data_IF_274318139667
#
_entry.id   IF_274318139667
#
_cell.length_a   1.000
_cell.length_b   1.000
_cell.length_c   1.000
_cell.angle_alpha   90.00
_cell.angle_beta   90.00
_cell.angle_gamma   90.00
#
_symmetry.space_group_name_H-M   'P 1'
#
loop_
_entity.id
_entity.type
_entity.pdbx_description
1 polymer ?
#
# COMPACT_ATOMS: atom_id res chain seq x y z
N UNK A 1 19.18 55.90 -8.73
CA UNK A 1 17.89 56.04 -9.01
C UNK A 1 16.96 54.56 -8.32
N UNK A 2 16.53 54.62 -7.09
CA UNK A 2 16.28 53.58 -6.45
C UNK A 2 14.59 53.62 -7.20
N UNK A 3 14.30 52.78 -7.72
CA UNK A 3 12.80 52.68 -8.42
C UNK A 3 11.71 51.60 -7.30
N UNK A 4 10.84 52.80 -6.34
CA UNK A 4 10.50 51.43 -5.72
C UNK A 4 8.68 51.07 -6.35
N UNK A 5 8.86 49.68 -6.82
CA UNK A 5 7.72 48.64 -7.05
C UNK A 5 6.58 49.22 -6.59
N UNK A 6 5.62 49.39 -7.42
CA UNK A 6 4.25 49.80 -6.91
C UNK A 6 3.50 48.48 -6.27
N UNK A 7 2.74 49.02 -5.41
CA UNK A 7 2.12 47.94 -4.23
C UNK A 7 1.21 46.78 -5.39
N UNK A 8 0.76 47.48 -6.49
CA UNK A 8 -0.22 46.82 -7.38
C UNK A 8 0.61 45.31 -8.00
N UNK A 9 2.02 46.20 -8.76
CA UNK A 9 2.93 44.93 -9.02
C UNK A 9 3.74 44.16 -7.76
N UNK A 10 3.52 44.20 -6.35
CA UNK A 10 3.85 42.94 -5.76
C UNK A 10 2.90 42.51 -5.35
N UNK A 11 1.70 42.72 -5.03
CA UNK A 11 0.49 41.60 -5.64
C UNK A 11 0.46 41.07 -6.57
N UNK A 12 0.64 41.06 -7.44
CA UNK A 12 0.42 40.62 -8.86
C UNK A 12 1.74 39.13 -9.04
N UNK A 13 2.98 39.50 -8.12
CA UNK A 13 3.97 38.66 -8.41
C UNK A 13 3.78 37.96 -7.29
N UNK A 14 3.46 38.01 -6.22
CA UNK A 14 3.08 37.48 -5.27
C UNK A 14 1.92 36.45 -5.04
N UNK A 15 0.79 36.60 -6.61
CA UNK A 15 -0.21 35.97 -6.49
C UNK A 15 0.10 34.75 -7.57
N UNK A 16 1.16 35.15 -8.79
CA UNK A 16 1.62 34.32 -9.43
C UNK A 16 2.79 33.41 -9.10
N UNK A 17 3.20 33.61 -8.01
CA UNK A 17 4.46 32.78 -7.04
C UNK A 17 3.40 31.89 -6.47
N UNK A 18 2.31 32.24 -5.80
CA UNK A 18 1.10 31.28 -5.00
C UNK A 18 0.64 30.15 -5.72
N UNK A 19 0.46 30.67 -7.73
CA UNK A 19 -0.18 29.76 -8.25
C UNK A 19 0.55 29.35 -9.06
N UNK A 20 1.99 29.39 -9.16
CA UNK A 20 2.87 28.61 -9.85
C UNK A 20 3.48 27.69 -8.56
N UNK A 21 3.41 27.63 -7.48
CA UNK A 21 3.69 26.90 -5.78
C UNK A 21 2.80 26.01 -5.70
N UNK A 22 1.70 26.18 -6.05
CA UNK A 22 0.73 24.84 -5.07
C UNK A 22 0.69 23.81 -5.94
N UNK A 23 0.36 24.08 -7.23
CA UNK A 23 0.66 22.75 -8.45
C UNK A 23 1.83 21.67 -8.22
N UNK A 24 3.28 22.46 -7.96
CA UNK A 24 4.37 21.87 -7.97
C UNK A 24 4.45 21.22 -6.36
N UNK A 25 3.71 21.88 -5.30
CA UNK A 25 3.71 20.77 -4.14
C UNK A 25 2.99 20.27 -3.90
N UNK A 26 1.67 20.06 -5.07
CA UNK A 26 0.40 19.10 -5.14
C UNK A 26 1.52 17.93 -5.72
N UNK A 27 1.79 18.38 -6.92
CA UNK A 27 3.10 17.32 -7.64
C UNK A 27 3.68 16.53 -6.61
N UNK A 28 4.77 17.19 -6.17
CA UNK A 28 5.78 16.51 -4.86
C UNK A 28 5.17 15.54 -3.76
N UNK A 29 3.92 16.04 -3.52
CA UNK A 29 3.31 15.36 -2.32
C UNK A 29 2.79 14.83 -3.14
N UNK A 30 2.13 14.29 -4.61
CA UNK A 30 1.01 12.91 -4.75
C UNK A 30 2.10 12.36 -5.18
N UNK A 31 3.53 12.58 -6.01
CA UNK A 31 4.71 11.80 -6.04
C UNK A 31 5.25 11.19 -4.39
N UNK A 32 5.31 11.75 -3.67
CA UNK A 32 5.99 10.81 -2.47
C UNK A 32 4.58 10.23 -1.83
N UNK A 33 3.58 10.07 -1.89
CA UNK A 33 2.60 9.23 -1.35
C UNK A 33 1.90 8.04 -2.15
N UNK A 34 1.96 8.60 -3.36
CA UNK A 34 1.70 7.32 -4.11
C UNK A 34 -0.06 7.72 -4.89
N UNK A 35 -0.31 9.20 -4.46
CA UNK A 35 -1.67 9.90 -5.07
C UNK A 35 -2.79 9.42 -3.44
N UNK A 36 -3.62 9.27 -3.69
CA UNK A 36 -5.21 9.19 -3.14
C UNK A 36 -4.78 7.30 -2.62
N UNK A 37 -5.18 7.06 -2.15
CA UNK A 37 -6.17 5.65 -2.18
C UNK A 37 -7.34 5.49 -2.37
N UNK A 38 -7.31 4.46 -3.22
CA UNK A 38 -8.24 4.21 -4.20
C UNK A 38 -9.61 3.81 -3.11
N UNK A 39 -10.86 3.42 -3.46
CA UNK A 39 -12.24 3.18 -2.53
C UNK A 39 -12.11 1.78 -2.04
N UNK A 40 -11.27 0.80 -3.20
CA UNK A 40 -10.96 -0.51 -2.29
C UNK A 40 -10.12 -0.36 -0.95
N UNK A 41 -9.04 0.29 -1.33
CA UNK A 41 -7.91 0.33 -0.58
C UNK A 41 -8.37 0.85 1.06
N UNK A 42 -9.45 1.99 0.64
CA UNK A 42 -9.78 2.39 2.04
C UNK A 42 -10.42 1.80 2.81
N UNK A 43 -11.44 0.94 1.81
CA UNK A 43 -11.83 -0.20 2.68
C UNK A 43 -11.40 -1.31 3.29
N UNK A 44 -10.63 -1.79 2.55
CA UNK A 44 -9.93 -3.06 3.33
C UNK A 44 -8.87 -2.24 4.34
N UNK A 45 -8.00 -1.27 4.15
CA UNK A 45 -7.37 -1.01 5.63
C UNK A 45 -8.61 -0.29 6.53
N UNK A 46 -9.30 0.05 6.59
CA UNK A 46 -10.45 -0.15 7.55
C UNK A 46 -11.09 -0.64 7.73
N UNK A 47 -11.39 -1.86 7.20
CA UNK A 47 -11.53 -3.42 8.02
C UNK A 47 -10.32 -4.15 8.14
N UNK A 48 -8.95 -3.90 8.07
CA UNK A 48 -8.49 -4.47 8.68
C UNK A 48 -8.17 -3.83 10.02
N UNK A 49 -8.15 -2.16 10.03
CA UNK A 49 -8.06 -1.67 11.59
C UNK A 49 -9.02 -1.83 12.64
N UNK A 50 -10.47 -2.26 12.06
CA UNK A 50 -11.32 -2.63 13.24
C UNK A 50 -11.17 -4.16 13.48
N UNK A 51 -10.79 -5.03 12.66
CA UNK A 51 -10.26 -5.87 13.10
C UNK A 51 -9.13 -6.57 14.01
N UNK A 52 -7.75 -5.89 13.45
CA UNK A 52 -6.65 -5.73 14.28
C UNK A 52 -7.40 -4.64 15.83
N UNK A 53 -8.30 -4.04 15.79
CA UNK A 53 -8.16 -3.51 17.05
C UNK A 53 -9.29 -4.47 17.97
N UNK A 54 -10.23 -5.46 17.78
CA UNK A 54 -10.84 -6.31 18.50
C UNK A 54 -10.30 -6.75 18.97
N UNK A 55 -9.36 -6.80 19.19
CA UNK A 55 -7.97 -7.82 19.96
C UNK A 55 -8.09 -9.08 20.19
N UNK A 56 -8.50 -9.84 18.71
CA UNK A 56 -8.31 -11.03 18.48
C UNK A 56 -6.83 -11.28 17.99
N UNK A 57 -6.43 -13.08 17.97
CA UNK A 57 -4.83 -13.38 17.53
C UNK A 57 -4.50 -13.98 16.12
N UNK A 58 -5.76 -13.81 15.48
CA UNK A 58 -6.17 -14.07 14.32
C UNK A 58 -7.29 -13.67 13.41
N UNK A 59 -7.09 -13.20 12.34
CA UNK A 59 -8.21 -12.65 11.26
C UNK A 59 -8.10 -13.36 9.87
N UNK A 60 -9.28 -13.83 9.73
CA UNK A 60 -9.39 -14.18 8.03
C UNK A 60 -9.59 -13.11 7.02
N UNK A 61 -8.76 -13.16 6.17
CA UNK A 61 -8.53 -11.90 5.27
C UNK A 61 -9.72 -11.81 3.82
N UNK A 62 -10.78 -13.09 4.07
CA UNK A 62 -11.68 -13.04 3.27
C UNK A 62 -13.05 -12.50 3.44
N UNK A 63 -13.41 -12.05 4.90
CA UNK A 63 -14.32 -11.04 4.98
C UNK A 63 -13.23 -9.70 5.14
N UNK A 64 -12.34 -9.49 5.23
CA UNK A 64 -11.87 -8.06 5.01
C UNK A 64 -12.01 -7.23 3.68
N UNK A 65 -12.40 -7.61 2.41
CA UNK A 65 -12.75 -7.32 1.01
C UNK A 65 -14.15 -7.38 0.53
N UNK A 66 -14.55 -6.98 -0.29
CA UNK A 66 -15.91 -7.18 -0.88
C UNK A 66 -15.90 -7.52 -2.21
N UNK A 67 -14.28 -7.51 -2.89
CA UNK A 67 -14.53 -8.12 -3.82
C UNK A 67 -13.71 -9.46 -4.29
N UNK A 68 -14.17 -10.48 -5.43
CA UNK A 68 -13.38 -11.79 -5.31
C UNK A 68 -12.02 -11.90 -5.86
N UNK A 69 -11.18 -12.72 -4.90
CA UNK A 69 -9.80 -13.26 -5.21
C UNK A 69 -9.71 -14.56 -5.14
N UNK A 70 -8.39 -14.73 -5.20
CA UNK A 70 -8.03 -16.06 -4.89
C UNK A 70 -6.71 -16.58 -4.19
N UNK A 71 -5.63 -15.40 -4.29
CA UNK A 71 -4.68 -15.24 -3.40
C UNK A 71 -4.26 -13.71 -2.99
N UNK A 72 -3.56 -13.65 -2.43
CA UNK A 72 -2.73 -12.63 -1.88
C UNK A 72 -1.62 -12.67 -1.18
N UNK A 73 -0.71 -11.48 -1.76
CA UNK A 73 0.67 -11.50 -1.09
C UNK A 73 1.04 -10.29 -1.15
N UNK A 74 1.62 -10.99 0.37
CA UNK A 74 2.00 -9.48 1.32
C UNK A 74 3.56 -8.72 0.41
N UNK A 75 4.19 -8.33 0.19
CA UNK A 75 4.92 -7.79 0.21
C UNK A 75 5.86 -6.78 0.76
N UNK A 76 7.01 -6.66 1.11
CA UNK A 76 7.67 -5.49 1.99
C UNK A 76 8.03 -4.11 0.64
N UNK A 77 8.41 -3.40 1.71
CA UNK A 77 9.19 -2.08 1.23
C UNK A 77 10.41 -2.10 -0.03
N UNK A 78 10.95 -1.75 -0.83
CA UNK A 78 12.51 -1.83 -1.41
C UNK A 78 12.22 -2.52 -2.40
N UNK A 79 11.36 -3.48 -3.19
CA UNK A 79 11.32 -4.34 -3.82
C UNK A 79 11.69 -4.02 -5.30
N UNK A 80 12.20 -4.53 -6.05
CA UNK A 80 12.55 -4.82 -7.90
C UNK A 80 11.22 -5.28 -8.36
N UNK A 81 10.95 -4.75 -9.55
CA UNK A 81 10.23 -5.64 -10.29
C UNK A 81 10.76 -6.86 -10.50
N UNK A 82 11.81 -7.48 -10.54
CA UNK A 82 12.54 -8.66 -10.65
C UNK A 82 11.80 -9.33 -9.25
N UNK A 83 11.79 -8.95 -8.11
CA UNK A 83 11.35 -8.93 -6.65
C UNK A 83 9.59 -9.33 -6.63
N UNK A 84 8.94 -8.78 -6.82
CA UNK A 84 7.45 -8.38 -7.03
C UNK A 84 7.43 -9.87 -7.99
N UNK A 85 7.72 -9.90 -9.59
CA UNK A 85 7.44 -11.17 -10.56
C UNK A 85 7.74 -12.15 -9.67
N UNK A 86 8.66 -12.43 -9.14
CA UNK A 86 8.91 -13.82 -8.50
C UNK A 86 8.17 -14.03 -7.14
N UNK A 87 7.93 -13.23 -6.19
CA UNK A 87 6.69 -13.14 -5.54
C UNK A 87 5.14 -13.54 -6.24
N UNK A 88 4.67 -13.04 -7.00
CA UNK A 88 3.92 -12.90 -7.92
C UNK A 88 3.43 -14.61 -8.48
N UNK A 89 4.94 -14.39 -8.97
CA UNK A 89 4.60 -15.80 -9.99
C UNK A 89 4.33 -15.17 -11.99
N UNK A 90 3.89 -14.03 -11.58
CA UNK A 90 3.73 -13.47 -12.86
C UNK A 90 3.84 -12.04 -13.34
N UNK A 91 4.59 -12.00 -14.47
CA UNK A 91 4.80 -10.17 -14.61
C UNK A 91 3.69 -8.70 -13.89
N UNK A 92 3.89 -8.54 -13.74
CA UNK A 92 3.02 -7.68 -13.18
C UNK A 92 3.02 -6.11 -14.04
N UNK A 93 2.34 -5.72 -14.72
CA UNK A 93 2.66 -4.93 -16.03
C UNK A 93 2.17 -3.39 -15.39
N UNK A 94 1.84 -3.02 -14.23
CA UNK A 94 1.71 -1.26 -13.91
C UNK A 94 2.22 -1.30 -12.78
N UNK A 95 3.73 -1.84 -12.64
CA UNK A 95 4.42 -1.66 -11.33
C UNK A 95 4.56 -0.13 -11.08
N UNK A 96 4.81 0.35 -12.17
CA UNK A 96 4.84 1.78 -11.73
C UNK A 96 3.47 2.37 -11.04
N UNK A 97 2.48 2.23 -10.87
CA UNK A 97 1.32 2.21 -9.82
C UNK A 97 1.80 2.11 -8.85
N UNK A 98 2.68 0.82 -7.85
CA UNK A 98 3.17 0.48 -6.39
C UNK A 98 4.64 1.37 -6.52
N UNK A 99 4.14 2.72 -6.96
CA UNK A 99 5.78 3.70 -6.70
C UNK A 99 5.70 3.65 -5.21
N UNK A 100 4.76 3.51 -3.90
CA UNK A 100 4.84 3.37 -2.42
C UNK A 100 5.64 2.07 -2.49
N UNK A 101 6.03 1.08 -3.23
CA UNK A 101 6.77 0.02 -2.45
C UNK A 101 8.22 0.44 -2.33
N UNK A 102 8.79 1.46 -2.70
CA UNK A 102 9.85 2.46 -2.39
C UNK A 102 9.92 3.10 -0.89
N UNK A 103 8.57 3.42 0.19
CA UNK A 103 7.94 4.03 0.72
C UNK A 103 8.48 3.08 2.24
N UNK A 104 9.42 3.14 3.10
CA UNK A 104 9.44 2.49 4.13
C UNK A 104 8.74 2.02 4.94
N UNK A 105 7.51 3.46 4.96
CA UNK A 105 6.06 3.55 5.42
C UNK A 105 5.22 2.70 5.59
N UNK A 106 5.13 2.13 4.02
CA UNK A 106 4.33 1.25 4.07
C UNK A 106 4.93 -0.55 3.65
N UNK A 107 3.57 -1.39 3.29
CA UNK A 107 4.27 -2.41 3.07
C UNK A 107 2.69 -2.29 2.09
N UNK A 108 3.34 -3.43 1.04
CA UNK A 108 1.33 -3.93 0.20
C UNK A 108 0.98 -5.36 0.56
N UNK A 109 -0.52 -5.40 0.16
CA UNK A 109 -0.93 -6.33 0.20
C UNK A 109 -1.69 -6.70 -1.63
N UNK A 110 -1.18 -7.03 -2.00
CA UNK A 110 -1.81 -7.66 -3.79
C UNK A 110 -2.78 -8.72 -4.00
N UNK A 111 -4.10 -8.48 -4.12
CA UNK A 111 -4.63 -9.60 -4.23
C UNK A 111 -4.89 -10.00 -5.79
N UNK A 112 -4.70 -10.85 -5.69
CA UNK A 112 -4.70 -11.53 -7.05
C UNK A 112 -6.50 -12.09 -7.86
N UNK A 113 -6.97 -11.51 -8.64
CA UNK A 113 -8.42 -12.18 -9.10
C UNK A 113 -8.42 -13.57 -9.50
N UNK A 114 -9.39 -13.92 -9.50
CA UNK A 114 -9.21 -15.72 -9.97
C UNK A 114 -10.37 -15.92 -11.61
N UNK A 115 -10.80 -14.84 -11.94
CA UNK A 115 -11.54 -14.45 -13.08
C UNK A 115 -10.92 -14.60 -14.91
N UNK A 116 -9.82 -13.94 -14.27
CA UNK A 116 -8.93 -13.72 -15.79
C UNK A 116 -7.93 -14.26 -15.91
N UNK A 117 -8.08 -15.75 -16.46
CA UNK A 117 -6.42 -16.08 -17.37
C UNK A 117 -6.67 -14.90 -18.22
N UNK A 118 -5.56 -14.44 -18.86
CA UNK A 118 -5.07 -13.36 -19.23
C UNK A 118 -5.62 -14.17 -21.07
N UNK A 119 -6.56 -13.85 -21.46
CA UNK A 119 -7.24 -13.89 -22.36
C UNK A 119 -6.70 -13.18 -23.37
N UNK A 120 -5.57 -13.21 -24.17
CA UNK A 120 -5.30 -12.07 -25.37
C UNK A 120 -4.19 -11.39 -24.33
N UNK A 121 -2.93 -11.60 -23.47
CA UNK A 121 -2.15 -11.06 -23.37
C UNK A 121 -2.13 -10.13 -22.46
N UNK A 122 -3.41 -9.58 -21.69
CA UNK A 122 -3.78 -8.79 -21.06
C UNK A 122 -3.49 -9.11 -19.57
N UNK A 123 -2.87 -8.65 -18.68
CA UNK A 123 -2.43 -8.89 -17.22
C UNK A 123 -3.57 -8.95 -16.08
N UNK A 124 -3.14 -10.55 -15.47
CA UNK A 124 -3.81 -10.85 -14.19
C UNK A 124 -4.21 -9.90 -13.49
N UNK A 125 -5.56 -9.20 -13.65
CA UNK A 125 -6.38 -8.37 -12.95
C UNK A 125 -6.05 -8.39 -11.36
N UNK A 126 -5.40 -7.32 -11.08
CA UNK A 126 -5.12 -7.13 -9.60
C UNK A 126 -5.34 -5.91 -8.77
N UNK A 127 -6.06 -6.10 -7.57
CA UNK A 127 -6.17 -4.76 -6.22
C UNK A 127 -5.06 -4.97 -5.40
N UNK A 128 -3.75 -3.78 -5.53
CA UNK A 128 -2.58 -3.12 -4.56
C UNK A 128 -3.64 -2.46 -3.65
N UNK A 129 -3.31 -3.12 -2.56
CA UNK A 129 -3.68 -2.29 -1.01
C UNK A 129 -2.32 -1.73 0.05
N UNK A 130 -1.78 -0.73 -0.36
CA UNK A 130 -1.16 -0.48 0.67
C UNK A 130 -1.49 -0.36 2.21
N UNK A 131 -0.44 -1.00 3.21
CA UNK A 131 -0.74 -1.10 4.58
C UNK A 131 0.51 -0.09 5.26
N UNK A 132 0.18 0.98 5.84
CA UNK A 132 0.89 2.35 6.62
C UNK A 132 1.45 1.37 8.18
N UNK A 133 2.65 1.22 8.11
CA UNK A 133 3.56 0.52 9.22
C UNK A 133 3.09 0.83 10.34
N UNK A 134 3.10 2.32 10.95
CA UNK A 134 3.04 2.90 12.09
C UNK A 134 1.41 2.97 12.72
N UNK A 135 0.48 3.06 11.33
CA UNK A 135 -0.63 3.74 11.71
C UNK A 135 -2.10 2.28 11.46
N UNK A 136 -1.10 1.06 11.46
CA UNK A 136 -2.19 -0.34 11.27
C UNK A 136 -1.43 -1.18 11.66
N UNK A 137 -0.17 -1.77 10.85
CA UNK A 137 0.46 -3.20 11.62
C UNK A 137 2.11 -3.09 10.91
N UNK A 138 3.10 -3.54 11.52
CA UNK A 138 4.17 -4.02 10.40
C UNK A 138 3.97 -5.63 10.15
N UNK A 139 4.64 -5.50 9.34
CA UNK A 139 4.86 -7.08 8.36
C UNK A 139 6.14 -8.03 9.00
N UNK A 140 5.61 -9.16 9.60
CA UNK A 140 6.51 -9.84 9.66
C UNK A 140 7.13 -10.96 8.53
N UNK A 141 8.19 -11.17 7.91
CA UNK A 141 8.07 -11.92 6.99
C UNK A 141 8.84 -13.34 7.03
N UNK A 142 8.96 -14.12 6.48
CA UNK A 142 10.56 -15.60 6.85
C UNK A 142 11.55 -15.06 6.68
N UNK A 143 12.57 -15.58 7.42
CA UNK A 143 14.06 -15.23 6.92
C UNK A 143 13.94 -14.91 5.12
N UNK A 144 14.95 -13.66 4.83
CA UNK A 144 15.55 -13.59 3.34
C UNK A 144 14.08 -13.42 2.84
N UNK A 145 12.73 -13.53 2.81
CA UNK A 145 11.99 -13.83 2.22
C UNK A 145 11.42 -11.90 1.92
N UNK A 146 11.07 -11.65 0.26
CA UNK A 146 10.62 -10.71 -0.18
C UNK A 146 8.98 -10.34 -0.20
N UNK A 147 8.24 -11.50 0.18
CA UNK A 147 7.23 -11.30 0.04
C UNK A 147 6.70 -12.55 0.75
N UNK A 148 4.92 -13.01 0.40
CA UNK A 148 4.44 -14.32 0.97
C UNK A 148 3.20 -14.17 0.46
N UNK A 149 2.89 -15.08 -0.07
CA UNK A 149 1.74 -15.25 -0.99
C UNK A 149 0.92 -16.36 0.10
N UNK A 150 -0.28 -16.07 0.17
CA UNK A 150 -1.68 -17.38 0.85
C UNK A 150 -2.85 -17.34 0.00
N UNK A 151 -3.45 -18.14 0.00
CA UNK A 151 -4.70 -18.67 -0.59
C UNK A 151 -5.90 -17.97 0.28
N UNK A 152 -7.17 -17.52 -0.41
CA UNK A 152 -8.05 -16.90 -0.05
C UNK A 152 -8.62 -17.88 1.35
N UNK A 153 -8.29 -18.70 1.70
CA UNK A 153 -8.73 -19.65 3.09
C UNK A 153 -7.43 -19.39 4.07
N UNK A 154 -6.20 -19.06 3.82
CA UNK A 154 -5.38 -18.19 4.80
C UNK A 154 -5.72 -17.06 5.84
N UNK A 155 -5.40 -16.70 6.29
CA UNK A 155 -5.28 -15.83 7.50
C UNK A 155 -3.76 -15.02 7.95
N UNK A 156 -4.11 -13.98 8.73
CA UNK A 156 -3.73 -13.14 9.38
C UNK A 156 -3.33 -13.67 10.65
N UNK A 157 -2.05 -13.92 11.20
CA UNK A 157 -1.94 -13.99 12.53
C UNK A 157 -1.30 -12.62 13.40
N UNK A 158 -1.72 -12.44 13.93
CA UNK A 158 -1.76 -10.84 15.06
C UNK A 158 -0.63 -11.19 16.08
N UNK A 159 0.55 -10.30 16.29
CA UNK A 159 1.30 -10.60 17.42
C UNK A 159 1.75 -9.10 17.94
N UNK A 160 1.21 -8.69 19.28
CA UNK A 160 1.06 -7.77 19.80
C UNK A 160 2.93 -7.44 20.77
N UNK A 161 3.12 -6.57 20.15
CA UNK A 161 4.36 -5.49 20.81
C UNK A 161 4.59 -4.76 22.00
N UNK A 162 5.05 -4.61 23.19
CA UNK A 162 5.35 -3.46 23.58
C UNK A 162 6.22 -2.82 23.19
N UNK A 163 6.03 -1.76 22.18
CA UNK A 163 7.04 -0.93 21.25
C UNK A 163 7.41 0.89 21.70
N UNK A 164 8.54 1.40 21.29
CA UNK A 164 8.42 2.57 21.62
C UNK A 164 7.37 3.56 20.70
N UNK A 165 7.38 4.68 21.11
CA UNK A 165 6.14 5.44 20.40
C UNK A 165 7.07 5.89 19.22
N UNK A 166 5.93 5.59 17.85
CA UNK A 166 6.22 5.60 16.87
C UNK A 166 6.12 4.53 16.02
N UNK A 167 6.26 3.62 16.45
CA UNK A 167 6.56 2.24 15.63
C UNK A 167 4.75 1.48 16.00
N UNK A 168 4.89 0.37 15.43
CA UNK A 168 3.04 -0.23 15.33
C UNK A 168 3.39 -1.54 16.78
N UNK A 169 2.15 -0.96 17.53
CA UNK A 169 2.29 -2.04 18.39
C UNK A 169 1.60 -3.78 17.94
N UNK A 170 1.47 -3.80 16.39
CA UNK A 170 1.06 -4.72 15.57
C UNK A 170 1.55 -5.13 14.87
N UNK A 171 2.11 -6.64 14.64
CA UNK A 171 2.80 -7.41 13.81
C UNK A 171 2.25 -7.97 12.83
N UNK A 172 2.11 -8.60 11.90
CA UNK A 172 1.30 -9.72 10.85
C UNK A 172 2.54 -10.20 10.30
N UNK A 173 1.74 -11.60 10.38
CA UNK A 173 2.24 -13.02 9.61
C UNK A 173 1.53 -13.48 9.03
N UNK A 174 1.30 -14.32 7.97
CA UNK A 174 0.70 -14.62 6.62
C UNK A 174 0.89 -15.79 7.02
N UNK A 175 -0.30 -16.83 7.57
CA UNK A 175 -0.44 -18.44 7.61
C UNK A 175 -1.59 -19.21 6.18
N UNK A 176 -0.60 -19.76 5.76
CA UNK A 176 -1.87 -20.99 5.15
C UNK A 176 -2.67 -21.56 5.63
N UNK A 177 -3.57 -21.48 5.29
CA UNK A 177 -4.50 -22.88 5.54
C UNK A 177 -3.77 -23.99 5.50
N UNK A 178 -4.04 -25.06 6.71
CA UNK A 178 -3.61 -26.33 6.85
C UNK A 178 -4.48 -27.39 5.54
N UNK A 179 -3.98 -27.95 4.63
CA UNK A 179 -4.86 -28.68 3.68
C UNK A 179 -5.55 -29.83 4.53
N UNK A 180 -6.90 -29.85 4.50
CA UNK A 180 -7.75 -30.55 5.09
C UNK A 180 -7.71 -32.21 4.76
#
# INVERSE_FOLDING_TARGET
MSIKPSSSFVKVVVLLAVFSLAPATLYILYSRTGGPPSQKEMKVQKNMRYAFMAGVDAVDLAPLTEFPWIKVCALDSGLSKADITAVLGFDYVNFQELHWLHMPDYWSLIFVDAEREASWGMARPVTPVRVPRKDLADLDLPDGAKGQCISREGRIELTRRSVPVGESPIVVQFVEAEPN
#
